data_IF_838994820410
#
_entry.id   IF_838994820410
#
_cell.length_a   1.000
_cell.length_b   1.000
_cell.length_c   1.000
_cell.angle_alpha   90.00
_cell.angle_beta   90.00
_cell.angle_gamma   90.00
#
_symmetry.space_group_name_H-M   'P 1'
#
loop_
_entity.id
_entity.type
_entity.pdbx_description
1 polymer ?
#
# COMPACT_ATOMS: atom_id res chain seq x y z
N UNK A 1 35.35 -21.62 -23.84
CA UNK A 1 35.05 -22.19 -22.70
C UNK A 1 35.02 -20.77 -21.98
N UNK A 2 34.16 -19.69 -22.38
CA UNK A 2 35.13 -18.31 -21.71
C UNK A 2 33.83 -18.13 -20.55
N UNK A 3 33.91 -18.22 -19.44
CA UNK A 3 33.65 -17.85 -18.21
C UNK A 3 33.68 -16.49 -18.19
N UNK A 4 32.50 -16.19 -18.22
CA UNK A 4 31.76 -14.74 -18.07
C UNK A 4 31.78 -14.53 -16.85
N UNK A 5 32.99 -13.45 -16.42
CA UNK A 5 32.49 -13.43 -14.54
C UNK A 5 31.57 -11.91 -14.88
N UNK A 6 30.80 -12.51 -14.33
CA UNK A 6 29.43 -11.45 -14.14
C UNK A 6 29.92 -10.63 -12.70
N UNK A 7 30.86 -9.78 -12.84
CA UNK A 7 30.83 -8.90 -11.10
C UNK A 7 29.94 -8.21 -11.24
N UNK A 8 28.88 -8.57 -10.46
CA UNK A 8 27.81 -7.94 -10.40
C UNK A 8 28.08 -6.65 -9.16
N UNK A 9 28.15 -5.44 -10.01
CA UNK A 9 28.64 -4.38 -9.42
C UNK A 9 27.94 -3.97 -8.63
N UNK A 10 27.91 -4.51 -7.24
CA UNK A 10 26.82 -3.81 -6.43
C UNK A 10 27.16 -2.25 -6.18
N UNK A 11 26.06 -1.63 -6.41
CA UNK A 11 25.95 -0.07 -6.30
C UNK A 11 25.78 0.33 -4.82
N UNK A 12 26.43 0.75 -3.94
CA UNK A 12 25.93 0.90 -2.71
C UNK A 12 25.17 1.71 -2.42
N UNK A 13 23.94 1.58 -1.15
CA UNK A 13 22.91 2.05 -1.28
C UNK A 13 22.65 3.67 -1.17
N UNK A 14 23.50 3.99 -0.84
CA UNK A 14 23.86 5.80 -1.11
C UNK A 14 23.74 6.08 -2.34
N UNK A 15 24.31 5.69 -3.57
CA UNK A 15 24.02 5.80 -4.56
C UNK A 15 22.85 5.00 -5.60
N UNK A 16 22.19 4.12 -4.67
CA UNK A 16 20.55 3.89 -5.79
C UNK A 16 19.37 4.89 -5.29
N UNK A 17 19.90 5.68 -4.61
CA UNK A 17 18.44 6.94 -4.75
C UNK A 17 19.56 8.68 -4.96
N UNK A 18 18.78 9.63 -5.29
CA UNK A 18 19.19 11.13 -5.74
C UNK A 18 19.29 11.78 -4.60
N UNK A 19 19.95 12.90 -3.82
CA UNK A 19 19.86 13.57 -2.88
C UNK A 19 18.45 13.87 -2.78
N UNK A 20 17.73 14.20 -3.65
CA UNK A 20 16.13 14.60 -3.67
C UNK A 20 15.36 13.51 -2.68
N UNK A 21 15.69 12.73 -3.44
CA UNK A 21 14.95 10.89 -2.60
C UNK A 21 15.32 10.98 -1.51
N UNK A 22 16.59 11.00 -1.15
CA UNK A 22 17.36 10.67 0.58
C UNK A 22 16.53 11.84 1.38
N UNK A 23 16.57 13.50 0.77
CA UNK A 23 15.63 14.18 1.51
C UNK A 23 14.34 13.73 1.95
N UNK A 24 13.31 13.66 0.71
CA UNK A 24 11.97 13.07 0.95
C UNK A 24 12.10 11.96 2.12
N UNK A 25 12.78 10.91 2.08
CA UNK A 25 12.98 9.84 2.48
C UNK A 25 13.27 10.15 3.89
N UNK A 26 14.37 10.53 4.21
CA UNK A 26 14.70 11.52 5.67
C UNK A 26 13.63 12.17 6.40
N UNK A 27 12.93 13.04 5.56
CA UNK A 27 11.98 13.73 6.17
C UNK A 27 10.63 13.23 6.77
N UNK A 28 10.23 11.73 5.91
CA UNK A 28 9.12 10.81 6.26
C UNK A 28 9.08 10.54 7.02
N UNK A 29 10.89 9.73 7.61
CA UNK A 29 11.19 8.95 8.97
C UNK A 29 11.29 10.13 9.64
N UNK A 30 11.78 10.67 9.59
CA UNK A 30 12.00 12.14 10.61
C UNK A 30 10.16 12.37 10.93
N UNK A 31 9.63 12.22 10.07
CA UNK A 31 8.31 12.99 10.96
C UNK A 31 7.59 11.72 11.81
N UNK A 32 7.69 10.76 11.17
CA UNK A 32 7.81 9.18 12.03
C UNK A 32 8.11 9.15 13.48
N UNK A 33 9.31 9.95 13.45
CA UNK A 33 10.06 9.65 14.31
C UNK A 33 9.68 10.92 15.25
N UNK A 34 9.28 12.16 15.01
CA UNK A 34 8.49 13.28 15.78
C UNK A 34 7.69 12.84 16.21
N UNK A 35 6.44 11.56 15.81
CA UNK A 35 5.61 11.32 16.04
C UNK A 35 5.90 10.50 17.26
N UNK A 36 6.64 9.32 17.41
CA UNK A 36 6.78 8.97 18.23
C UNK A 36 7.87 9.24 19.43
N UNK A 37 8.88 10.31 20.11
CA UNK A 37 9.22 10.99 20.44
C UNK A 37 8.13 12.04 21.34
N UNK A 38 7.19 12.57 20.43
CA UNK A 38 6.10 13.42 20.82
C UNK A 38 5.26 12.66 22.05
N UNK A 39 4.96 11.18 21.21
CA UNK A 39 4.39 10.24 21.98
C UNK A 39 4.92 10.31 23.53
N UNK A 40 6.15 9.31 23.34
CA UNK A 40 6.83 9.41 24.63
C UNK A 40 6.96 10.23 25.84
N UNK A 41 7.24 11.65 25.26
CA UNK A 41 7.20 12.61 25.85
C UNK A 41 6.00 12.97 26.45
N UNK A 42 4.99 12.96 26.08
CA UNK A 42 3.52 12.87 26.17
C UNK A 42 3.25 12.08 27.60
N UNK A 43 3.37 10.85 26.96
CA UNK A 43 3.15 9.56 27.64
C UNK A 43 4.08 9.63 28.82
N UNK A 44 5.30 10.15 29.04
CA UNK A 44 6.18 9.77 29.93
C UNK A 44 5.65 10.81 31.08
N UNK A 45 5.81 11.85 30.56
CA UNK A 45 4.85 13.46 31.43
C UNK A 45 3.38 12.86 31.83
N UNK A 46 2.80 12.03 31.56
CA UNK A 46 0.78 11.39 32.18
C UNK A 46 1.49 10.32 32.95
N UNK A 47 2.06 9.47 32.62
CA UNK A 47 2.58 8.39 33.86
C UNK A 47 3.09 8.84 35.48
N UNK A 48 3.69 9.90 35.18
CA UNK A 48 4.04 10.93 36.41
C UNK A 48 3.31 11.34 37.45
N UNK A 49 2.06 11.15 36.69
CA UNK A 49 1.09 11.58 37.58
C UNK A 49 0.08 10.90 38.16
N UNK A 50 0.33 9.19 37.97
CA UNK A 50 -0.24 8.41 38.75
C UNK A 50 -2.18 8.47 38.47
N UNK A 51 -2.40 8.75 36.64
CA UNK A 51 -3.21 8.91 36.39
C UNK A 51 -4.10 7.18 36.40
N UNK A 52 -5.68 7.47 36.86
CA UNK A 52 -6.78 5.79 36.83
C UNK A 52 -7.15 6.12 35.79
N UNK A 53 -8.11 4.92 34.87
CA UNK A 53 -8.52 4.56 33.57
C UNK A 53 -10.39 4.14 34.38
N UNK A 54 -11.32 4.75 33.70
CA UNK A 54 -12.08 4.34 34.17
C UNK A 54 -12.72 3.24 34.81
N UNK A 55 -11.85 1.90 34.22
CA UNK A 55 -11.57 0.67 34.82
C UNK A 55 -10.93 0.29 36.05
N UNK A 56 -10.07 1.59 36.60
CA UNK A 56 -9.48 1.42 37.66
C UNK A 56 -8.09 0.41 37.37
N UNK A 57 -7.73 1.05 36.12
CA UNK A 57 -6.49 0.15 35.29
C UNK A 57 -5.67 1.58 35.19
N UNK A 58 -3.98 1.71 35.44
CA UNK A 58 -3.31 2.84 35.62
C UNK A 58 -3.45 3.63 34.00
N UNK A 59 -3.47 4.31 34.01
CA UNK A 59 -3.45 5.08 32.66
C UNK A 59 -1.31 4.97 32.47
N UNK A 60 -1.00 4.16 31.22
CA UNK A 60 0.39 4.58 31.31
C UNK A 60 0.81 3.85 29.71
N UNK A 61 1.91 2.94 30.15
CA UNK A 61 2.64 2.57 29.05
C UNK A 61 1.63 1.09 28.38
N UNK A 62 1.01 0.73 29.04
CA UNK A 62 0.20 -0.60 28.75
C UNK A 62 -0.61 0.08 27.45
N UNK A 63 -1.40 1.22 27.79
CA UNK A 63 -2.23 2.19 27.21
C UNK A 63 -1.82 2.38 26.05
N UNK A 64 -0.62 3.30 26.27
CA UNK A 64 0.54 3.83 25.07
C UNK A 64 0.89 2.27 23.76
N UNK A 65 1.16 1.20 24.21
CA UNK A 65 0.98 -0.33 23.60
C UNK A 65 0.14 -0.38 22.78
N UNK A 66 -1.13 -0.38 23.40
CA UNK A 66 -2.63 -0.83 22.61
C UNK A 66 -2.10 0.13 22.07
N UNK A 67 -2.66 0.88 22.00
CA UNK A 67 -3.00 2.52 20.99
C UNK A 67 -1.79 2.00 19.66
N UNK A 68 -0.55 1.35 19.96
CA UNK A 68 0.32 1.81 18.86
C UNK A 68 -0.01 0.23 18.43
N UNK A 69 0.02 -0.52 18.93
CA UNK A 69 -0.17 -1.88 18.56
C UNK A 69 -1.85 -1.76 17.61
N UNK A 70 -2.97 -1.31 17.58
CA UNK A 70 -4.17 -0.93 17.40
C UNK A 70 -3.69 -0.11 15.64
N UNK A 71 -2.39 0.53 15.82
CA UNK A 71 -2.15 1.59 14.59
C UNK A 71 -1.52 0.48 13.49
N UNK A 72 -0.46 -0.64 14.61
CA UNK A 72 0.27 -1.28 13.13
C UNK A 72 -0.86 -2.09 12.72
N UNK A 73 -1.82 -2.82 14.11
CA UNK A 73 -2.84 -3.77 13.49
C UNK A 73 -3.48 -3.69 12.10
N UNK A 74 -4.25 -1.62 12.18
CA UNK A 74 -4.76 -1.26 10.97
C UNK A 74 -4.04 -0.95 9.97
N UNK A 75 -2.83 -0.93 9.98
CA UNK A 75 -1.92 -0.87 8.90
C UNK A 75 -1.72 -2.01 8.23
N UNK A 76 -2.36 -3.26 8.65
CA UNK A 76 -2.36 -4.67 8.06
C UNK A 76 -3.65 -4.69 7.46
N UNK A 77 -4.59 -4.02 7.54
CA UNK A 77 -5.81 -4.14 6.92
C UNK A 77 -5.78 -4.06 5.49
N UNK A 78 -6.41 -4.98 4.85
CA UNK A 78 -6.59 -5.77 3.79
C UNK A 78 -6.46 -4.13 2.53
N UNK A 79 -7.18 -3.06 2.88
CA UNK A 79 -7.86 -2.27 1.84
C UNK A 79 -6.40 -1.10 1.75
N UNK A 80 -6.00 -1.30 3.59
CA UNK A 80 -4.88 0.00 2.69
C UNK A 80 -3.53 -0.58 2.37
N UNK A 81 -3.76 -1.75 2.76
CA UNK A 81 -2.14 -2.35 2.16
C UNK A 81 -2.81 -2.51 0.29
N UNK A 82 -3.83 -2.96 0.13
CA UNK A 82 -4.39 -3.00 -1.58
C UNK A 82 -4.41 -1.76 -2.06
N UNK A 83 -4.72 -0.29 -1.18
CA UNK A 83 -4.70 1.02 -1.74
C UNK A 83 -3.55 1.73 -2.40
N UNK A 84 -2.76 1.26 -1.20
CA UNK A 84 -0.69 2.04 -1.11
C UNK A 84 -0.29 1.33 -2.55
N UNK A 85 -0.51 -0.18 -2.43
CA UNK A 85 0.41 -1.39 -3.29
C UNK A 85 -0.20 -1.16 -5.04
N UNK A 86 -1.54 -0.67 -4.92
CA UNK A 86 -2.40 0.03 -6.23
C UNK A 86 -1.79 0.96 -6.63
N UNK A 87 -1.75 1.67 -5.95
CA UNK A 87 -1.53 3.46 -6.38
C UNK A 87 -0.02 3.19 -6.71
N UNK A 88 1.08 2.88 -5.79
CA UNK A 88 1.93 2.56 -5.80
C UNK A 88 2.54 1.89 -7.02
N UNK A 89 2.31 1.12 -7.99
CA UNK A 89 2.33 0.24 -9.04
C UNK A 89 1.87 1.28 -10.58
N UNK A 90 0.17 1.93 -9.74
CA UNK A 90 -0.06 2.99 -10.92
C UNK A 90 0.92 4.14 -11.23
N UNK A 91 1.47 4.25 -10.08
CA UNK A 91 2.58 5.32 -10.46
C UNK A 91 3.64 5.33 -10.68
N UNK A 92 4.35 3.72 -10.65
CA UNK A 92 5.59 3.41 -11.72
C UNK A 92 5.39 3.28 -12.67
N UNK A 93 4.44 3.07 -13.30
CA UNK A 93 3.49 2.59 -14.37
C UNK A 93 3.97 3.92 -15.42
N UNK A 94 3.69 5.03 -14.51
CA UNK A 94 3.79 6.12 -14.98
C UNK A 94 5.29 7.03 -14.85
N UNK A 95 5.83 5.88 -14.50
CA UNK A 95 7.89 6.13 -14.61
C UNK A 95 7.90 6.86 -13.36
N UNK A 96 7.28 6.75 -12.56
CA UNK A 96 7.71 7.96 -11.05
C UNK A 96 7.77 6.69 -9.84
N UNK A 97 8.83 7.16 -9.11
CA UNK A 97 9.40 6.54 -8.04
C UNK A 97 8.55 6.92 -6.65
N UNK A 98 7.36 6.25 -6.78
CA UNK A 98 6.66 6.91 -5.20
C UNK A 98 6.62 6.43 -4.11
N UNK A 99 7.72 7.05 -3.51
CA UNK A 99 8.46 6.43 -2.22
C UNK A 99 7.63 6.76 -0.72
N UNK A 100 6.26 8.29 -1.26
CA UNK A 100 5.35 8.42 0.04
C UNK A 100 3.99 8.23 0.18
N UNK A 101 3.48 7.33 -0.38
CA UNK A 101 2.69 6.69 -1.18
C UNK A 101 1.78 6.22 0.17
N UNK A 102 2.08 5.29 1.29
CA UNK A 102 1.93 4.79 2.15
C UNK A 102 1.95 5.98 3.30
N UNK A 103 2.97 6.90 3.55
CA UNK A 103 3.52 7.41 4.61
C UNK A 103 1.73 8.97 4.08
N UNK A 104 1.60 9.46 3.02
CA UNK A 104 0.63 10.35 3.24
C UNK A 104 -1.04 9.38 3.31
N UNK A 105 -1.05 8.49 3.14
CA UNK A 105 -2.31 7.59 3.23
C UNK A 105 -2.32 7.44 4.40
N UNK A 106 -1.28 7.13 5.22
CA UNK A 106 -1.23 6.54 7.08
C UNK A 106 -1.73 8.38 7.41
N UNK A 107 -1.01 9.00 7.23
CA UNK A 107 -1.24 10.77 7.75
C UNK A 107 -2.40 10.85 7.56
N UNK A 108 -3.16 11.07 6.67
CA UNK A 108 -4.49 11.36 6.07
C UNK A 108 -5.96 10.72 7.01
N UNK A 109 -5.62 9.63 7.15
CA UNK A 109 -6.13 8.00 7.89
C UNK A 109 -6.15 8.69 9.50
N UNK A 110 -4.90 8.95 10.17
CA UNK A 110 -4.48 9.05 11.46
C UNK A 110 -5.01 10.17 11.85
N UNK A 111 -4.86 11.72 10.81
CA UNK A 111 -5.61 12.65 11.15
C UNK A 111 -7.13 12.80 11.34
N UNK A 112 -7.70 11.73 11.11
CA UNK A 112 -9.09 11.73 11.65
C UNK A 112 -9.67 10.97 12.77
N UNK A 113 -8.66 10.29 12.96
CA UNK A 113 -8.54 9.49 14.51
C UNK A 113 -7.67 10.44 15.41
N UNK A 114 -6.83 11.37 14.91
CA UNK A 114 -6.75 12.20 16.12
C UNK A 114 -7.25 13.89 16.04
N UNK A 115 -8.69 13.93 15.42
CA UNK A 115 -9.63 14.63 15.22
C UNK A 115 -10.75 14.07 16.40
N UNK A 116 -10.75 13.00 16.27
CA UNK A 116 -11.70 12.25 16.84
C UNK A 116 -11.37 12.48 18.38
N UNK A 117 -10.11 11.62 19.03
CA UNK A 117 -9.82 11.89 20.23
C UNK A 117 -9.41 13.05 20.55
N UNK A 118 -9.30 14.25 19.59
CA UNK A 118 -9.45 15.29 20.45
C UNK A 118 -10.97 16.21 20.29
N UNK A 119 -11.86 15.64 19.84
CA UNK A 119 -13.14 16.43 20.06
C UNK A 119 -13.71 15.18 20.83
N UNK A 120 -13.30 14.00 21.57
CA UNK A 120 -13.56 13.24 22.53
C UNK A 120 -12.96 13.95 24.20
N UNK A 121 -11.67 14.18 24.02
CA UNK A 121 -10.98 15.31 25.14
C UNK A 121 -11.70 16.07 25.46
N UNK A 122 -12.46 17.28 24.43
CA UNK A 122 -13.09 18.16 24.97
C UNK A 122 -14.42 17.81 25.55
N UNK A 123 -15.02 16.54 25.51
CA UNK A 123 -16.45 16.53 26.51
C UNK A 123 -17.67 16.96 25.23
N UNK A 124 -17.14 16.40 23.93
CA UNK A 124 -18.33 16.88 23.23
C UNK A 124 -19.67 15.27 23.27
N UNK A 125 -19.91 15.47 24.49
CA UNK A 125 -20.84 14.23 25.27
C UNK A 125 -21.57 13.43 23.87
N UNK A 126 -22.16 13.94 23.03
CA UNK A 126 -22.87 13.75 22.25
C UNK A 126 -22.15 12.70 21.56
N UNK A 127 -20.75 12.95 20.77
CA UNK A 127 -20.09 11.89 20.22
C UNK A 127 -19.49 10.77 21.07
N UNK A 128 -19.55 10.95 22.16
CA UNK A 128 -19.16 9.61 23.18
C UNK A 128 -20.14 8.35 23.17
N UNK A 129 -21.48 9.40 23.35
CA UNK A 129 -23.15 8.57 23.51
C UNK A 129 -23.04 7.78 21.79
N UNK A 130 -22.34 8.26 20.79
CA UNK A 130 -22.64 8.25 19.56
C UNK A 130 -21.91 6.73 19.05
N UNK A 131 -20.57 7.03 19.53
CA UNK A 131 -19.62 6.02 19.71
C UNK A 131 -19.88 4.68 20.44
N UNK A 132 -20.59 4.51 21.60
CA UNK A 132 -20.84 3.41 22.29
C UNK A 132 -22.15 2.71 21.84
N UNK A 133 -22.73 3.45 20.95
CA UNK A 133 -24.15 2.69 20.36
C UNK A 133 -24.17 2.43 19.04
N UNK A 134 -23.74 1.38 18.59
CA UNK A 134 -23.62 0.19 17.29
C UNK A 134 -24.87 0.81 16.41
N UNK A 135 -25.92 1.04 16.86
CA UNK A 135 -26.69 1.96 15.80
C UNK A 135 -27.45 2.89 15.75
N UNK A 136 -26.25 3.95 16.02
CA UNK A 136 -26.00 4.90 15.69
C UNK A 136 -26.02 6.02 14.29
N UNK A 137 -26.32 6.91 14.27
CA UNK A 137 -26.68 7.13 12.97
C UNK A 137 -25.45 7.90 12.65
N UNK A 138 -24.26 8.22 13.32
CA UNK A 138 -22.75 8.11 12.95
C UNK A 138 -22.10 6.76 12.45
N UNK A 139 -22.33 5.60 13.54
CA UNK A 139 -21.87 4.10 13.24
C UNK A 139 -22.27 4.02 11.80
N UNK A 140 -23.89 4.51 11.17
CA UNK A 140 -24.05 4.13 10.58
C UNK A 140 -23.60 4.48 8.84
N UNK A 141 -23.93 6.30 8.89
CA UNK A 141 -23.55 6.90 7.70
C UNK A 141 -21.74 6.83 7.37
N UNK A 142 -20.93 7.14 8.43
CA UNK A 142 -19.63 6.77 8.49
C UNK A 142 -18.89 5.64 8.39
N UNK A 143 -19.26 4.38 8.64
CA UNK A 143 -19.55 3.30 8.17
C UNK A 143 -19.52 3.15 6.86
N UNK A 144 -20.67 3.42 6.12
CA UNK A 144 -21.30 3.44 5.32
C UNK A 144 -20.37 4.24 3.82
N UNK A 145 -19.76 5.75 4.23
CA UNK A 145 -19.26 6.17 3.19
C UNK A 145 -17.83 6.03 3.61
N UNK A 146 -17.23 5.16 4.76
CA UNK A 146 -15.90 4.77 4.63
C UNK A 146 -15.83 3.48 3.44
N UNK A 147 -16.86 2.61 3.54
CA UNK A 147 -17.04 1.50 2.73
C UNK A 147 -17.20 1.70 1.25
N UNK A 148 -18.18 2.46 1.19
CA UNK A 148 -18.60 3.05 0.09
C UNK A 148 -17.39 3.82 -1.22
N UNK A 149 -16.47 4.42 -0.10
CA UNK A 149 -15.84 5.16 -0.85
C UNK A 149 -14.73 3.86 -0.98
N UNK A 150 -13.81 3.41 0.09
CA UNK A 150 -12.50 2.60 0.21
C UNK A 150 -12.88 1.04 -1.38
N UNK A 151 -14.33 0.91 -1.06
CA UNK A 151 -14.40 -0.03 -2.38
C UNK A 151 -14.31 0.51 -3.50
N UNK A 152 -15.18 1.55 -3.65
CA UNK A 152 -15.25 2.08 -5.18
C UNK A 152 -14.08 2.47 -5.35
N UNK A 153 -12.63 3.36 -4.97
CA UNK A 153 -11.81 3.56 -4.83
C UNK A 153 -10.77 2.16 -5.10
N UNK A 154 -10.83 1.15 -4.46
CA UNK A 154 -10.16 -0.14 -4.54
C UNK A 154 -10.30 -0.79 -6.21
N UNK A 155 -11.75 -0.50 -6.25
CA UNK A 155 -12.34 -1.22 -7.61
C UNK A 155 -11.26 -0.68 -8.51
N UNK A 156 -11.94 0.98 -8.52
CA UNK A 156 -11.05 1.84 -9.59
C UNK A 156 -9.82 1.37 -10.05
N UNK A 157 -8.61 1.62 -8.82
CA UNK A 157 -7.48 1.33 -9.13
C UNK A 157 -7.21 0.01 -9.82
N UNK A 158 -7.69 -1.06 -9.17
CA UNK A 158 -7.80 -2.47 -9.65
C UNK A 158 -7.97 -2.32 -10.66
N UNK A 159 -8.86 -2.05 -11.88
CA UNK A 159 -9.26 -1.52 -13.14
C UNK A 159 -7.83 -1.77 -13.59
N UNK A 160 -7.43 -0.20 -13.03
CA UNK A 160 -6.68 0.80 -13.59
C UNK A 160 -5.52 -0.51 -13.69
N UNK A 161 -5.23 -0.73 -13.06
CA UNK A 161 -3.56 -2.03 -12.83
C UNK A 161 -3.88 -3.25 -13.64
N UNK A 162 -5.11 -3.52 -13.59
CA UNK A 162 -5.24 -4.53 -14.39
C UNK A 162 -5.40 -4.36 -16.07
N UNK A 163 -5.48 -3.52 -16.13
CA UNK A 163 -5.23 -2.81 -17.80
C UNK A 163 -4.04 -3.12 -18.16
N UNK A 164 -3.31 -2.36 -17.24
CA UNK A 164 -1.54 -2.36 -17.31
C UNK A 164 -0.70 -3.58 -16.86
N UNK A 165 -1.69 -4.42 -16.33
CA UNK A 165 -1.02 -6.23 -16.11
C UNK A 165 -1.30 -6.82 -17.75
N UNK A 166 -2.45 -6.47 -18.07
CA UNK A 166 -2.75 -7.41 -19.49
C UNK A 166 -1.89 -6.88 -20.40
N UNK A 167 -1.59 -5.64 -20.37
CA UNK A 167 -0.47 -4.68 -21.80
C UNK A 167 0.78 -5.56 -21.28
N UNK A 168 0.86 -5.57 -19.88
CA UNK A 168 2.49 -5.98 -19.76
C UNK A 168 2.46 -7.34 -20.32
N UNK A 169 1.56 -8.46 -19.89
CA UNK A 169 1.54 -9.71 -20.31
C UNK A 169 1.55 -9.91 -21.92
N UNK A 170 0.90 -9.06 -22.23
CA UNK A 170 0.70 -9.20 -24.02
C UNK A 170 2.11 -8.93 -24.49
N UNK A 171 2.76 -7.49 -24.34
CA UNK A 171 3.73 -7.69 -24.71
C UNK A 171 4.81 -8.56 -24.35
N UNK A 172 5.13 -9.09 -23.26
CA UNK A 172 5.82 -10.00 -22.60
C UNK A 172 5.61 -11.79 -23.47
N UNK A 173 4.46 -11.95 -23.69
CA UNK A 173 4.06 -12.88 -25.05
C UNK A 173 4.55 -12.27 -25.72
N UNK A 174 4.63 -11.67 -26.87
CA UNK A 174 5.00 -11.33 -27.92
C UNK A 174 6.39 -11.34 -28.42
N UNK A 175 6.98 -10.97 -26.92
CA UNK A 175 8.58 -10.99 -26.90
C UNK A 175 8.45 -12.84 -26.93
N UNK A 176 7.96 -13.22 -26.03
CA UNK A 176 8.36 -14.98 -25.98
C UNK A 176 8.23 -15.60 -27.36
N UNK A 177 7.54 -14.66 -28.26
CA UNK A 177 7.13 -15.60 -29.72
C UNK A 177 8.34 -15.04 -30.61
N UNK A 178 8.98 -14.21 -30.62
CA UNK A 178 9.65 -13.60 -31.39
C UNK A 178 9.84 -12.75 -31.96
N UNK A 179 8.39 -12.26 -31.92
CA UNK A 179 7.66 -11.23 -32.91
C UNK A 179 7.86 -9.64 -32.31
N UNK A 180 8.74 -9.48 -32.16
CA UNK A 180 9.40 -7.83 -31.79
C UNK A 180 8.80 -6.94 -33.17
N UNK A 181 7.89 -6.26 -33.21
CA UNK A 181 7.23 -5.32 -34.47
C UNK A 181 7.00 -4.61 -33.10
N UNK A 182 8.11 -3.19 -33.23
CA UNK A 182 7.51 -2.15 -33.05
C UNK A 182 6.78 -0.94 -33.18
N UNK A 183 6.29 -1.38 -34.33
CA UNK A 183 4.57 -0.64 -34.99
C UNK A 183 3.99 -1.60 -34.96
N UNK A 184 3.54 -3.13 -34.32
CA UNK A 184 2.30 -3.69 -33.50
C UNK A 184 2.21 -3.48 -31.81
N UNK A 185 3.87 -3.17 -31.24
CA UNK A 185 3.43 -2.37 -29.86
C UNK A 185 2.94 -1.02 -29.96
N UNK A 186 3.27 0.09 -30.85
CA UNK A 186 2.18 0.99 -30.46
C UNK A 186 1.14 1.02 -30.78
N UNK A 187 0.30 -0.12 -32.21
CA UNK A 187 -0.97 -0.76 -32.16
C UNK A 187 -1.36 -0.56 -30.83
N UNK A 188 -1.02 -1.29 -30.28
CA UNK A 188 -1.38 -1.89 -28.24
C UNK A 188 -1.24 -1.14 -27.96
N UNK A 189 -0.41 -0.13 -27.74
CA UNK A 189 -0.23 0.98 -27.17
C UNK A 189 -1.46 2.04 -27.18
N UNK A 190 -1.85 2.30 -28.37
CA UNK A 190 -3.03 3.06 -28.68
C UNK A 190 -4.37 2.37 -28.20
N UNK A 191 -4.35 1.15 -27.94
CA UNK A 191 -5.63 0.62 -27.08
C UNK A 191 -5.66 0.48 -25.80
N UNK A 192 -4.29 1.55 -25.58
CA UNK A 192 -4.73 1.96 -23.81
C UNK A 192 -5.44 3.25 -23.96
N UNK A 193 -5.66 3.96 -25.23
CA UNK A 193 -6.45 4.99 -25.45
C UNK A 193 -8.51 4.68 -25.30
N UNK A 194 -8.77 3.89 -25.83
CA UNK A 194 -10.65 4.09 -25.44
C UNK A 194 -10.36 3.79 -23.96
N UNK A 195 -9.80 2.99 -22.83
CA UNK A 195 -9.91 2.68 -21.39
C UNK A 195 -9.88 3.86 -20.72
N UNK A 196 -8.17 4.51 -21.32
CA UNK A 196 -7.39 5.56 -20.91
C UNK A 196 -8.25 6.62 -21.01
N UNK A 197 -8.93 6.99 -22.11
CA UNK A 197 -10.43 8.42 -22.90
C UNK A 197 -11.09 8.50 -21.04
N UNK A 198 -11.86 7.20 -21.19
CA UNK A 198 -12.37 7.22 -19.96
C UNK A 198 -12.34 7.13 -18.07
N UNK A 199 -11.20 6.38 -18.17
CA UNK A 199 -10.60 6.19 -16.46
C UNK A 199 -9.27 7.15 -16.28
N UNK A 200 -8.82 7.73 -17.76
CA UNK A 200 -7.35 8.77 -17.70
C UNK A 200 -7.93 10.14 -17.05
N UNK A 201 -8.85 10.89 -17.00
CA UNK A 201 -9.54 11.68 -15.74
C UNK A 201 -9.10 11.32 -13.84
N UNK A 202 -9.82 9.95 -14.17
CA UNK A 202 -9.70 9.76 -12.43
C UNK A 202 -8.23 9.03 -12.44
N UNK A 203 -7.25 8.49 -13.23
CA UNK A 203 -6.23 8.44 -13.33
C UNK A 203 -5.57 9.47 -12.94
N UNK A 204 -5.67 10.06 -13.70
CA UNK A 204 -4.60 12.15 -13.34
C UNK A 204 -5.25 12.34 -11.95
N UNK A 205 -6.44 12.15 -11.17
CA UNK A 205 -6.95 12.49 -10.02
C UNK A 205 -5.66 12.26 -9.08
N UNK A 206 -5.25 10.88 -8.92
CA UNK A 206 -3.83 10.43 -8.55
C UNK A 206 -3.09 10.17 -9.10
N UNK A 207 -2.01 11.49 -9.87
CA UNK A 207 -0.47 11.52 -10.01
C UNK A 207 0.49 11.81 -9.27
N UNK A 208 0.27 11.83 -7.77
CA UNK A 208 1.49 12.22 -6.95
C UNK A 208 1.26 11.58 -5.27
N UNK A 209 2.29 11.06 -4.81
CA UNK A 209 2.24 10.10 -3.86
C UNK A 209 1.32 11.49 -2.27
N UNK A 210 1.60 12.50 -2.39
CA UNK A 210 0.63 13.26 -1.45
C UNK A 210 -0.86 13.32 -1.48
N UNK A 211 -1.19 13.40 -2.77
CA UNK A 211 -2.51 13.13 -3.11
C UNK A 211 -3.49 12.05 -2.86
N UNK A 212 -2.43 10.90 -1.31
CA UNK A 212 -3.11 9.74 -0.86
C UNK A 212 -3.39 10.49 0.51
N UNK A 213 -2.98 11.41 0.92
CA UNK A 213 -3.73 12.19 2.21
C UNK A 213 -5.08 12.48 2.38
N UNK A 214 -5.81 13.30 1.03
CA UNK A 214 -6.74 13.62 1.18
C UNK A 214 -8.04 11.69 0.73
N UNK A 215 -7.24 10.86 0.10
CA UNK A 215 -7.70 9.71 0.60
C UNK A 215 -7.72 9.11 1.79
N UNK A 216 -6.76 9.16 2.48
CA UNK A 216 -6.77 8.59 4.00
C UNK A 216 -7.76 8.86 4.64
N UNK A 217 -8.03 10.39 4.44
CA UNK A 217 -8.78 10.83 5.40
C UNK A 217 -10.10 10.17 5.25
N UNK A 218 -10.34 9.76 4.03
CA UNK A 218 -11.80 9.55 3.43
C UNK A 218 -12.08 7.97 3.90
N UNK A 219 -10.89 7.20 3.80
CA UNK A 219 -10.83 6.10 4.51
C UNK A 219 -10.87 5.87 5.80
N UNK A 220 -10.20 6.86 6.61
CA UNK A 220 -10.02 6.98 8.24
C UNK A 220 -11.10 7.46 8.60
N UNK A 221 -12.46 7.77 7.91
CA UNK A 221 -14.11 7.91 7.78
C UNK A 221 -14.06 6.74 8.13
N UNK A 222 -13.99 5.43 7.90
CA UNK A 222 -14.52 4.35 8.11
C UNK A 222 -14.38 4.05 9.33
N UNK A 223 -15.62 3.74 10.28
CA UNK A 223 -15.98 3.86 11.70
C UNK A 223 -14.93 3.16 12.83
N UNK A 224 -14.54 1.83 11.91
CA UNK A 224 -14.43 1.06 12.83
C UNK A 224 -13.00 1.20 13.67
N UNK A 225 -12.04 2.14 12.63
CA UNK A 225 -10.83 2.06 13.56
C UNK A 225 -11.16 3.25 14.50
N UNK A 226 -11.94 4.58 14.32
CA UNK A 226 -11.86 5.30 14.48
C UNK A 226 -12.85 4.71 15.59
N UNK A 227 -13.82 3.94 16.29
CA UNK A 227 -14.00 3.56 17.32
C UNK A 227 -13.49 3.00 18.31
N UNK A 228 -12.36 1.98 18.05
CA UNK A 228 -11.27 1.39 18.60
C UNK A 228 -10.56 2.67 18.90
N UNK A 229 -9.81 3.40 18.87
CA UNK A 229 -9.52 4.65 19.40
C UNK A 229 -9.93 5.61 20.37
N UNK A 230 -11.19 6.10 19.30
CA UNK A 230 -12.14 6.91 20.63
C UNK A 230 -12.54 6.05 21.45
N UNK A 231 -12.83 5.26 21.62
CA UNK A 231 -13.13 3.95 22.92
C UNK A 231 -12.60 3.79 24.23
N UNK A 232 -11.06 3.41 23.39
CA UNK A 232 -9.66 3.49 24.52
C UNK A 232 -9.39 5.47 24.83
N UNK A 233 -9.86 6.67 23.99
CA UNK A 233 -9.63 7.68 24.70
C UNK A 233 -10.97 7.94 25.44
N UNK A 234 -11.71 7.32 25.21
CA UNK A 234 -13.37 7.75 26.25
C UNK A 234 -13.38 7.02 27.54
N UNK A 235 -12.46 5.77 27.70
CA UNK A 235 -12.10 4.89 28.76
C UNK A 235 -11.44 5.82 29.35
N UNK A 236 -10.31 6.46 29.17
CA UNK A 236 -9.26 7.46 29.80
C UNK A 236 -9.87 9.18 30.07
N UNK A 237 -11.06 9.56 29.41
CA UNK A 237 -11.28 10.81 29.46
C UNK A 237 -12.72 10.64 30.04
N UNK A 238 -13.14 9.60 31.00
CA UNK A 238 -13.99 9.64 31.97
C UNK A 238 -14.35 10.28 33.07
N UNK A 239 -15.41 10.89 33.59
CA UNK A 239 -14.90 11.50 34.54
C UNK A 239 -14.62 11.98 35.76
N UNK A 240 -14.29 10.05 35.83
CA UNK A 240 -13.39 9.63 37.40
C UNK A 240 -11.96 9.95 37.35
N UNK A 241 -11.66 9.94 36.58
CA UNK A 241 -10.09 9.64 35.38
C UNK A 241 -8.94 11.07 35.77
N UNK A 242 -9.98 11.90 35.62
CA UNK A 242 -9.30 13.41 35.28
C UNK A 242 -7.68 13.97 34.27
N UNK A 243 -7.86 12.92 33.31
CA UNK A 243 -6.56 12.76 32.87
C UNK A 243 -6.49 14.02 31.99
N UNK A 244 -5.52 14.86 32.21
CA UNK A 244 -5.09 16.03 31.12
C UNK A 244 -5.31 15.57 29.50
N UNK A 245 -5.74 17.11 28.80
CA UNK A 245 -5.51 16.66 27.61
C UNK A 245 -4.59 16.36 26.80
N UNK A 246 -3.39 16.28 27.22
CA UNK A 246 -2.13 16.16 26.26
C UNK A 246 -1.29 14.80 26.88
N UNK A 247 -2.04 14.06 27.96
CA UNK A 247 -2.06 12.62 28.08
C UNK A 247 -2.54 11.86 27.08
N UNK A 248 -4.12 12.41 27.01
CA UNK A 248 -5.17 11.79 25.82
C UNK A 248 -4.00 11.81 24.55
N UNK A 249 -4.01 13.22 24.33
CA UNK A 249 -3.03 13.22 23.13
C UNK A 249 -2.02 12.18 22.78
N UNK A 250 -1.11 11.88 23.39
CA UNK A 250 -0.50 10.44 23.55
C UNK A 250 -0.60 9.30 22.21
N UNK A 251 -2.00 8.78 22.78
CA UNK A 251 -2.82 8.06 22.13
C UNK A 251 -2.47 7.82 20.65
N UNK A 252 -2.75 8.86 20.00
CA UNK A 252 -3.16 8.98 18.68
C UNK A 252 -2.02 9.26 17.73
N UNK A 253 -0.94 9.64 18.97
CA UNK A 253 0.28 10.12 18.31
C UNK A 253 1.36 8.41 18.07
N UNK A 254 0.90 7.85 19.19
CA UNK A 254 1.24 6.31 19.02
C UNK A 254 0.44 5.82 17.81
N UNK A 255 -0.51 5.36 17.63
CA UNK A 255 -1.61 5.65 17.11
C UNK A 255 -1.01 5.44 15.98
N UNK A 256 -0.73 6.98 15.30
CA UNK A 256 -0.38 7.21 13.83
C UNK A 256 0.83 7.09 14.14
N UNK A 257 1.82 6.85 15.06
CA UNK A 257 3.45 6.22 14.92
C UNK A 257 3.82 5.21 14.04
N UNK A 258 2.83 4.31 14.69
CA UNK A 258 2.77 2.41 14.35
C UNK A 258 2.19 2.12 12.70
N UNK A 259 1.39 3.33 12.73
CA UNK A 259 0.31 3.29 11.39
C UNK A 259 1.27 3.99 10.75
N UNK A 260 2.19 4.90 10.45
CA UNK A 260 2.62 5.47 9.36
C UNK A 260 3.83 4.72 9.65
N UNK A 261 4.44 4.01 9.76
CA UNK A 261 5.39 3.28 10.24
C UNK A 261 5.47 1.99 8.98
N UNK A 262 4.98 1.26 9.62
CA UNK A 262 4.29 0.32 8.71
C UNK A 262 3.56 0.39 7.26
N UNK A 263 2.77 1.67 7.23
CA UNK A 263 2.72 1.94 5.79
C UNK A 263 3.56 2.45 4.78
N UNK A 264 4.05 3.16 5.29
CA UNK A 264 5.91 3.86 4.89
C UNK A 264 6.76 2.01 4.34
N UNK A 265 6.89 1.57 5.49
CA UNK A 265 7.44 0.45 5.10
C UNK A 265 6.72 -0.26 3.60
N UNK A 266 5.45 -0.90 3.71
CA UNK A 266 5.00 -1.26 2.63
C UNK A 266 5.14 -0.18 1.24
N UNK A 267 5.09 0.78 1.24
CA UNK A 267 5.41 1.73 -0.11
C UNK A 267 6.30 1.55 -0.26
N UNK A 268 7.66 2.16 0.73
CA UNK A 268 9.19 2.08 -0.07
C UNK A 268 9.27 0.68 -0.36
N UNK A 269 9.29 -0.55 0.32
CA UNK A 269 10.11 -1.90 -0.06
C UNK A 269 9.18 -2.38 -1.00
N UNK A 270 8.05 -1.72 -1.50
CA UNK A 270 7.87 -2.09 -2.97
C UNK A 270 8.16 -1.25 -4.36
N UNK A 271 9.20 0.15 -3.83
CA UNK A 271 10.23 0.34 -4.42
C UNK A 271 11.71 0.25 -4.78
N UNK A 272 11.80 -0.24 -3.07
CA UNK A 272 13.07 -1.29 -2.99
C UNK A 272 13.10 -2.37 -3.85
N UNK A 273 12.37 -3.04 -3.56
CA UNK A 273 12.44 -4.68 -4.26
C UNK A 273 12.04 -4.09 -5.66
N UNK A 274 11.78 -3.61 -6.64
CA UNK A 274 11.90 -2.88 -7.75
C UNK A 274 12.93 -2.91 -8.26
N UNK A 275 14.31 -1.90 -7.41
CA UNK A 275 15.25 -1.48 -7.25
C UNK A 275 16.12 -2.62 -7.55
N UNK A 276 15.90 -3.47 -6.77
CA UNK A 276 16.53 -5.05 -6.72
C UNK A 276 16.48 -6.00 -8.15
N UNK A 277 15.78 -5.71 -8.71
CA UNK A 277 15.55 -6.43 -9.82
C UNK A 277 16.11 -5.94 -11.07
N UNK A 278 17.46 -4.82 -10.82
CA UNK A 278 17.43 -3.97 -12.43
C UNK A 278 18.88 -4.86 -12.35
N UNK A 279 19.32 -6.37 -12.08
CA UNK A 279 20.40 -6.94 -12.47
C UNK A 279 20.33 -7.58 -13.73
N UNK A 280 18.90 -8.05 -14.24
CA UNK A 280 18.39 -8.43 -15.58
C UNK A 280 16.94 -7.84 -16.53
N UNK A 281 16.72 -7.60 -17.39
CA UNK A 281 15.33 -7.31 -18.38
C UNK A 281 14.31 -8.31 -17.68
N UNK A 282 14.39 -9.44 -17.75
CA UNK A 282 13.56 -10.40 -18.12
C UNK A 282 12.73 -10.52 -16.58
N UNK A 283 13.69 -10.62 -15.93
CA UNK A 283 13.24 -11.04 -14.85
C UNK A 283 12.75 -9.79 -14.01
N UNK A 284 12.98 -8.46 -14.14
CA UNK A 284 11.89 -7.57 -13.86
C UNK A 284 10.72 -7.84 -14.42
N UNK A 285 10.70 -8.00 -15.71
CA UNK A 285 8.97 -8.57 -16.02
C UNK A 285 7.96 -9.30 -15.65
N UNK A 286 9.11 -10.74 -15.60
CA UNK A 286 8.34 -11.47 -14.14
C UNK A 286 7.69 -11.30 -13.25
N UNK A 287 8.95 -10.12 -12.70
CA UNK A 287 8.48 -9.92 -10.80
C UNK A 287 7.33 -8.68 -11.54
N UNK A 288 6.97 -8.07 -12.03
CA UNK A 288 6.08 -7.31 -12.37
C UNK A 288 4.74 -7.57 -12.24
N UNK A 289 4.83 -8.59 -13.27
CA UNK A 289 3.70 -9.55 -13.60
C UNK A 289 3.10 -9.78 -12.14
N UNK A 290 3.55 -10.81 -11.48
CA UNK A 290 3.18 -11.65 -10.35
C UNK A 290 3.12 -10.53 -9.58
N UNK A 291 3.92 -9.60 -9.19
CA UNK A 291 2.94 -9.22 -7.86
C UNK A 291 1.98 -7.57 -8.45
N UNK A 292 1.91 -7.22 -9.70
CA UNK A 292 0.95 -6.73 -9.91
C UNK A 292 -0.23 -7.55 -10.19
N UNK A 293 -0.32 -8.86 -10.68
CA UNK A 293 -1.27 -9.44 -10.43
C UNK A 293 -1.94 -10.00 -9.32
N UNK A 294 -1.29 -9.96 -8.14
CA UNK A 294 -1.64 -10.16 -6.71
C UNK A 294 -2.04 -9.26 -6.11
N UNK A 295 -1.55 -7.85 -6.63
CA UNK A 295 -1.88 -6.39 -6.13
C UNK A 295 -3.44 -6.18 -6.37
N UNK A 296 -3.69 -6.66 -7.92
CA UNK A 296 -4.70 -6.11 -8.61
C UNK A 296 -6.12 -7.35 -8.30
N UNK A 297 -5.68 -8.69 -7.90
CA UNK A 297 -6.25 -9.93 -7.36
C UNK A 297 -7.08 -9.43 -5.70
N UNK A 298 -6.29 -8.95 -5.32
CA UNK A 298 -6.39 -8.51 -3.47
C UNK A 298 -7.46 -7.36 -3.61
N UNK A 299 -7.12 -6.71 -4.37
CA UNK A 299 -7.96 -5.12 -4.78
C UNK A 299 -9.46 -5.35 -4.96
N UNK A 300 -9.52 -6.35 -6.18
CA UNK A 300 -10.64 -6.55 -6.51
C UNK A 300 -11.56 -7.49 -5.36
N UNK A 301 -10.97 -8.58 -5.36
CA UNK A 301 -11.74 -8.99 -3.79
C UNK A 301 -12.13 -8.24 -2.93
N UNK A 302 -10.88 -7.12 -2.09
CA UNK A 302 -11.53 -6.52 -0.97
C UNK A 302 -12.19 -5.63 -1.19
N UNK A 303 -12.00 -4.46 -2.50
CA UNK A 303 -13.23 -3.81 -2.77
C UNK A 303 -14.52 -4.39 -3.18
N UNK A 304 -14.49 -5.74 -4.15
CA UNK A 304 -15.31 -6.25 -4.00
C UNK A 304 -16.57 -6.93 -2.84
N UNK A 305 -15.99 -7.02 -1.98
CA UNK A 305 -16.20 -7.91 -0.83
C UNK A 305 -17.00 -6.26 0.23
N UNK A 306 -15.92 -5.02 0.18
CA UNK A 306 -16.10 -3.48 0.92
C UNK A 306 -18.01 -3.17 0.31
N UNK A 307 -18.05 -3.34 -1.23
CA UNK A 307 -18.98 -3.04 -2.15
C UNK A 307 -20.06 -4.09 -1.50
N UNK A 308 -20.06 -5.10 -1.31
CA UNK A 308 -20.96 -6.02 -1.17
C UNK A 308 -21.45 -6.08 0.12
N UNK A 309 -21.13 -6.10 1.39
CA UNK A 309 -21.07 -5.22 2.65
C UNK A 309 -22.18 -4.02 2.81
N UNK A 310 -21.73 -3.33 1.77
CA UNK A 310 -22.56 -1.92 1.88
C UNK A 310 -23.79 -2.32 0.83
N UNK A 311 -23.71 -3.01 -0.38
CA UNK A 311 -25.04 -3.32 -0.67
C UNK A 311 -25.92 -4.54 0.05
N UNK A 312 -25.22 -5.37 1.04
CA UNK A 312 -25.81 -6.03 1.59
C UNK A 312 -26.79 -5.42 2.96
N UNK A 313 -26.32 -4.66 3.15
CA UNK A 313 -26.56 -3.68 4.43
C UNK A 313 -27.83 -2.71 4.41
N UNK A 314 -28.04 -2.24 2.83
CA UNK A 314 -29.13 -1.21 2.20
C UNK A 314 -29.90 -2.07 1.73
N UNK A 315 -29.69 -3.07 1.30
CA UNK A 315 -30.35 -3.77 0.68
C UNK A 315 -31.39 -4.40 1.88
N UNK A 316 -30.96 -4.62 3.03
CA UNK A 316 -31.27 -6.00 3.69
C UNK A 316 -31.09 -7.05 3.97
N UNK A 317 -30.34 -7.52 2.75
CA UNK A 317 -30.17 -8.90 1.97
C UNK A 317 -29.61 -9.85 3.20
N UNK A 318 -30.64 -10.73 2.90
CA UNK A 318 -30.19 -12.11 4.60
C UNK A 318 -29.94 -12.73 3.47
N UNK A 319 -29.12 -14.03 3.94
CA UNK A 319 -28.61 -15.47 3.67
C UNK A 319 -27.73 -16.37 4.15
N UNK A 320 -27.32 -17.14 3.64
CA UNK A 320 -26.20 -17.80 3.98
C UNK A 320 -24.79 -16.97 3.26
N UNK A 321 -25.17 -16.51 2.21
CA UNK A 321 -23.94 -16.25 1.55
C UNK A 321 -23.48 -14.97 1.69
N UNK A 322 -24.92 -13.65 2.24
CA UNK A 322 -24.62 -12.76 2.94
C UNK A 322 -24.14 -12.03 4.64
N UNK A 323 -24.66 -13.19 5.12
CA UNK A 323 -24.23 -13.71 6.60
C UNK A 323 -22.77 -13.68 6.48
N UNK A 324 -22.52 -14.53 5.40
CA UNK A 324 -21.06 -14.99 4.91
C UNK A 324 -19.94 -13.53 4.76
N UNK A 325 -20.62 -12.93 3.83
CA UNK A 325 -20.16 -11.18 3.17
C UNK A 325 -19.93 -10.39 4.41
N UNK A 326 -20.82 -10.02 5.09
CA UNK A 326 -21.07 -9.48 6.58
C UNK A 326 -19.74 -9.80 7.75
N UNK A 327 -20.04 -11.04 7.96
CA UNK A 327 -19.01 -11.32 8.51
C UNK A 327 -17.25 -11.89 8.81
N UNK A 328 -17.15 -11.76 7.52
CA UNK A 328 -15.96 -11.21 6.64
C UNK A 328 -15.57 -10.30 7.43
N UNK A 329 -14.19 -10.52 8.36
CA UNK A 329 -13.16 -9.03 8.81
C UNK A 329 -11.58 -8.70 7.86
N UNK A 330 -12.47 -7.75 7.77
CA UNK A 330 -10.80 -7.45 6.58
C UNK A 330 -9.63 -6.99 7.34
N UNK A 331 -9.51 -7.10 8.77
CA UNK A 331 -8.06 -7.36 9.46
C UNK A 331 -7.74 -8.89 9.40
N UNK A 332 -8.50 -9.63 9.20
CA UNK A 332 -8.08 -10.94 9.52
C UNK A 332 -7.66 -11.32 7.42
N UNK A 333 -8.31 -10.96 6.50
CA UNK A 333 -7.82 -10.91 5.34
C UNK A 333 -6.92 -10.27 5.37
N UNK A 334 -6.25 -9.11 5.90
CA UNK A 334 -4.72 -8.43 5.97
C UNK A 334 -3.61 -9.38 6.06
N UNK A 335 -3.90 -10.56 7.36
CA UNK A 335 -2.56 -11.33 7.28
C UNK A 335 -2.82 -12.48 6.78
N UNK A 336 -3.75 -13.08 6.01
CA UNK A 336 -4.14 -13.92 4.68
C UNK A 336 -3.68 -13.05 3.61
N UNK A 337 -3.28 -11.94 3.04
CA UNK A 337 -2.65 -10.95 2.27
C UNK A 337 -1.56 -10.66 2.39
N UNK A 338 -1.02 -10.50 3.28
CA UNK A 338 0.73 -10.45 3.99
C UNK A 338 0.98 -11.99 3.63
N UNK A 339 0.49 -12.79 4.31
CA UNK A 339 1.01 -14.00 4.27
C UNK A 339 1.04 -14.72 2.81
N UNK A 340 0.04 -14.70 2.12
CA UNK A 340 0.40 -14.79 0.58
C UNK A 340 1.49 -13.91 -0.09
N UNK A 341 1.54 -12.98 -0.21
CA UNK A 341 2.75 -12.40 -0.45
C UNK A 341 4.37 -12.84 0.08
N UNK A 342 4.19 -13.30 1.19
CA UNK A 342 5.16 -14.07 1.87
C UNK A 342 5.27 -15.29 0.96
N UNK A 343 4.37 -15.57 0.51
CA UNK A 343 4.33 -17.13 0.00
C UNK A 343 4.71 -17.07 -1.47
N UNK A 344 4.21 -16.10 -1.76
CA UNK A 344 4.29 -15.95 -3.26
C UNK A 344 6.02 -15.56 -3.79
N UNK A 345 6.68 -14.65 -2.90
CA UNK A 345 7.88 -14.21 -3.07
C UNK A 345 9.11 -15.77 -2.62
N UNK A 346 8.23 -16.08 -1.60
CA UNK A 346 9.84 -17.79 -0.97
C UNK A 346 9.62 -18.56 -2.19
N UNK A 347 8.04 -18.61 -3.30
CA UNK A 347 7.82 -19.72 -4.10
C UNK A 347 9.00 -18.93 -5.08
N UNK A 348 8.86 -17.54 -5.48
CA UNK A 348 9.00 -17.05 -6.87
C UNK A 348 10.89 -16.73 -6.57
N UNK A 349 11.30 -16.71 -5.29
CA UNK A 349 12.96 -16.56 -4.82
C UNK A 349 13.44 -18.82 -5.54
N UNK A 350 12.30 -19.36 -4.97
CA UNK A 350 12.63 -20.71 -5.01
C UNK A 350 12.33 -21.09 -6.51
N UNK A 351 11.72 -20.95 -6.71
CA UNK A 351 11.63 -21.25 -8.55
C UNK A 351 12.56 -20.36 -9.53
N UNK A 352 12.87 -19.38 -8.75
CA UNK A 352 14.46 -18.46 -9.48
C UNK A 352 15.52 -19.32 -9.45
N UNK A 353 15.81 -19.53 -7.98
CA UNK A 353 16.99 -20.09 -7.59
C UNK A 353 17.18 -22.02 -8.22
N UNK A 354 16.23 -22.77 -8.24
CA UNK A 354 15.73 -23.93 -8.60
C UNK A 354 15.44 -24.45 -9.94
N UNK A 355 14.68 -23.57 -10.37
CA UNK A 355 14.17 -23.61 -11.68
C UNK A 355 15.05 -23.40 -13.11
N UNK A 356 16.13 -22.66 -12.78
CA UNK A 356 17.10 -22.10 -13.68
C UNK A 356 16.42 -21.53 -14.98
N UNK A 357 15.56 -20.69 -14.81
CA UNK A 357 14.60 -20.40 -15.80
C UNK A 357 15.78 -19.29 -16.56
N UNK A 358 16.97 -18.30 -15.87
CA UNK A 358 17.98 -17.70 -16.68
C UNK A 358 18.39 -18.58 -17.49
N UNK A 359 18.87 -20.02 -17.26
CA UNK A 359 19.38 -20.74 -18.68
C UNK A 359 18.57 -20.67 -19.82
N UNK A 360 17.97 -21.53 -19.54
CA UNK A 360 16.54 -21.83 -19.98
C UNK A 360 15.91 -20.69 -21.67
N UNK A 361 15.97 -19.31 -20.67
CA UNK A 361 15.61 -18.15 -21.31
C UNK A 361 16.65 -17.91 -22.46
N UNK A 362 17.99 -17.63 -21.88
CA UNK A 362 19.54 -17.78 -22.80
C UNK A 362 19.00 -18.91 -23.69
N UNK A 363 18.61 -19.77 -23.56
CA UNK A 363 18.73 -20.97 -24.59
C UNK A 363 17.89 -20.64 -25.32
N UNK A 364 16.80 -20.11 -24.83
CA UNK A 364 15.50 -20.18 -25.90
C UNK A 364 15.43 -18.85 -26.88
N UNK A 365 15.69 -17.20 -26.25
CA UNK A 365 16.25 -16.34 -27.21
C UNK A 365 17.27 -16.28 -28.01
N UNK A 366 18.01 -17.59 -27.36
CA UNK A 366 19.76 -17.58 -28.51
C UNK A 366 18.83 -18.50 -29.62
N UNK A 367 18.05 -19.58 -29.29
CA UNK A 367 17.41 -20.46 -30.57
C UNK A 367 16.79 -19.67 -31.25
N UNK A 368 15.90 -18.55 -30.94
CA UNK A 368 15.22 -17.62 -31.55
C UNK A 368 16.02 -16.60 -32.53
N UNK A 369 16.86 -16.04 -31.98
CA UNK A 369 18.03 -15.65 -32.87
C UNK A 369 18.37 -16.34 -34.16
N UNK A 370 19.15 -17.06 -33.57
CA UNK A 370 19.82 -18.12 -34.72
C UNK A 370 18.60 -18.32 -35.83
N UNK A 371 17.42 -18.99 -35.15
CA UNK A 371 16.38 -19.26 -36.43
C UNK A 371 16.08 -18.16 -37.42
N UNK A 372 16.27 -16.90 -37.07
CA UNK A 372 15.95 -15.56 -38.04
C UNK A 372 17.07 -15.31 -38.93
N UNK A 373 18.27 -15.72 -38.17
CA UNK A 373 19.69 -15.80 -39.07
C UNK A 373 20.23 -14.27 -39.07
N UNK A 374 20.04 -13.80 -37.39
CA UNK A 374 20.54 -12.72 -37.09
C UNK A 374 21.55 -13.14 -36.57
N UNK A 375 22.40 -12.36 -36.68
CA UNK A 375 24.10 -12.40 -35.89
C UNK A 375 23.82 -12.13 -34.28
N UNK A 376 24.28 -12.98 -34.02
CA UNK A 376 23.69 -13.53 -31.98
C UNK A 376 24.42 -11.79 -31.25
N UNK A 377 23.58 -10.78 -31.03
CA UNK A 377 23.38 -9.62 -30.33
C UNK A 377 22.66 -9.81 -29.11
N UNK A 378 23.49 -10.20 -28.13
CA UNK A 378 22.83 -10.51 -26.68
C UNK A 378 22.08 -8.75 -25.95
N UNK A 379 22.89 -8.06 -26.62
CA UNK A 379 21.99 -6.58 -26.39
C UNK A 379 21.12 -6.39 -26.64
N UNK A 380 21.01 -6.66 -28.42
CA UNK A 380 19.51 -6.34 -28.77
C UNK A 380 18.18 -6.98 -28.80
N UNK A 381 18.58 -8.32 -28.08
CA UNK A 381 18.13 -9.19 -28.03
C UNK A 381 17.14 -9.05 -26.19
N UNK A 382 17.99 -7.95 -25.77
CA UNK A 382 17.34 -7.65 -24.37
C UNK A 382 17.89 -8.66 -22.90
N UNK A 383 18.92 -9.91 -23.20
CA UNK A 383 19.37 -10.26 -22.75
C UNK A 383 20.54 -9.58 -21.58
N UNK A 384 21.60 -8.87 -21.96
CA UNK A 384 22.52 -7.88 -21.49
C UNK A 384 22.38 -6.48 -21.91
N UNK A 385 22.80 -5.84 -20.76
CA UNK A 385 23.08 -4.26 -20.53
C UNK A 385 23.71 -4.17 -22.06
N UNK A 386 23.52 -3.24 -23.15
CA UNK A 386 24.35 -3.07 -23.82
C UNK A 386 25.27 -2.08 -23.02
N UNK A 387 26.22 -1.32 -24.16
CA UNK A 387 27.49 -0.31 -23.74
C UNK A 387 26.38 0.84 -23.23
N UNK A 388 26.34 1.55 -21.74
CA UNK A 388 26.11 2.84 -22.02
C UNK A 388 26.18 3.67 -22.72
N UNK A 389 25.80 4.15 -23.78
CA UNK A 389 26.71 5.01 -25.06
C UNK A 389 26.21 6.72 -24.71
N UNK A 390 24.74 6.56 -24.24
CA UNK A 390 24.27 7.80 -23.82
C UNK A 390 23.86 8.16 -22.51
N UNK A 391 23.70 9.14 -21.65
CA UNK A 391 23.47 9.29 -20.47
C UNK A 391 21.90 9.63 -20.17
N UNK A 392 21.33 8.84 -19.41
CA UNK A 392 19.22 9.00 -19.49
C UNK A 392 19.28 10.55 -19.49
N UNK A 393 18.65 10.66 -21.04
CA UNK A 393 17.93 12.03 -21.03
C UNK A 393 15.86 11.84 -21.14
N UNK A 394 15.55 12.64 -20.15
CA UNK A 394 14.38 12.57 -20.14
C UNK A 394 14.01 13.83 -21.19
N UNK A 395 12.94 13.20 -22.18
CA UNK A 395 12.89 13.72 -23.36
C UNK A 395 11.49 14.69 -22.77
N UNK A 396 11.81 16.18 -23.40
CA UNK A 396 11.26 17.19 -22.61
C UNK A 396 9.43 17.50 -23.22
#
# INVERSE_FOLDING_TARGET
>A
MNQVETTTVRTPLRDRLTRDEWRRMALMFGFIAFLHIAGFVLMGLAVSGDYELGDGTLFGWGTAALAYTLGMRHAFDADHISAIDNTTRKLMSEGQRPLGVGFFFSLGHSSVVAALALLLTFGIKALGSQLKDEDSALHHYTGLIGLTVSGTFLMIIAILNLIILVSIVKVFSQMRQGLYSEEELEKHLNARGLLMRFFGPIARRIDKSWKMYPLGILFGLGFDTATEVGLLVLAGTSVIAGLPWWAVLSLPLFFAGGMSLLDTIDGSFMNFAYGWAFSKPVRKVYYNIIITALSVGVAMFVGGLELLQVLSGQLNLSGGFWNYVNDFSLNSAGYIIVASFVVVWAVALLLWKYGKIEERWHNKAHAAQLSRGENTDHVAAGIELGAIKDGFKIDD
#
